data_IF_580980828998
#
_entry.id   IF_580980828998
#
_cell.length_a   1.000
_cell.length_b   1.000
_cell.length_c   1.000
_cell.angle_alpha   90.00
_cell.angle_beta   90.00
_cell.angle_gamma   90.00
#
_symmetry.space_group_name_H-M   'P 1'
#
loop_
_entity.id
_entity.type
_entity.pdbx_description
1 polymer ?
#
# COMPACT_ATOMS: atom_id res chain seq x y z
N UNK A 1 -12.35 7.24 -19.15
CA UNK A 1 -12.17 7.28 -17.48
C UNK A 1 -12.06 8.87 -16.94
N UNK A 2 -12.76 9.41 -16.68
CA UNK A 2 -12.07 10.98 -15.53
C UNK A 2 -10.80 10.45 -15.19
N UNK A 3 -9.97 10.92 -15.20
CA UNK A 3 -8.77 11.27 -14.92
C UNK A 3 -8.43 12.09 -13.34
N UNK A 4 -8.01 10.83 -12.51
CA UNK A 4 -7.98 11.33 -10.60
C UNK A 4 -6.99 11.66 -10.67
N UNK A 5 -6.57 12.83 -10.25
CA UNK A 5 -4.81 13.44 -9.77
C UNK A 5 -4.87 13.44 -8.12
N UNK A 6 -4.05 12.60 -7.45
CA UNK A 6 -4.09 13.06 -6.02
C UNK A 6 -2.60 13.61 -6.17
N UNK A 7 -2.56 14.14 -7.16
CA UNK A 7 -0.67 14.72 -6.54
C UNK A 7 -0.51 15.52 -5.09
N UNK A 8 0.56 15.65 -4.70
CA UNK A 8 0.36 16.27 -3.70
C UNK A 8 -0.04 15.92 -2.26
N UNK A 9 -1.06 14.65 -2.73
CA UNK A 9 -1.80 14.64 -1.14
C UNK A 9 -0.82 13.36 -0.64
N UNK A 10 -1.33 13.27 0.69
CA UNK A 10 -1.34 11.76 1.31
C UNK A 10 -2.02 11.58 2.07
N UNK A 11 -1.97 9.77 1.61
CA UNK A 11 -3.01 8.96 1.95
C UNK A 11 -2.51 7.93 3.19
N UNK A 12 -3.35 7.74 4.22
CA UNK A 12 -3.10 6.19 5.02
C UNK A 12 -4.16 5.35 4.86
N UNK A 13 -3.96 4.42 4.50
CA UNK A 13 -4.75 3.29 3.96
C UNK A 13 -4.94 2.20 4.92
N UNK A 14 -5.40 1.79 6.15
CA UNK A 14 -5.83 1.16 6.91
C UNK A 14 -6.09 -0.36 6.59
N UNK A 15 -5.47 -1.77 7.23
CA UNK A 15 -5.91 -2.78 7.09
C UNK A 15 -4.95 -3.37 5.68
N UNK A 16 -3.90 -2.77 5.38
CA UNK A 16 -3.15 -3.95 4.49
C UNK A 16 -2.05 -4.74 4.61
N UNK A 17 -2.37 -6.01 4.47
CA UNK A 17 -1.48 -7.20 5.08
C UNK A 17 -0.75 -7.96 3.75
N UNK A 18 -1.47 -8.29 2.89
CA UNK A 18 -0.97 -8.93 2.10
C UNK A 18 -1.36 -8.40 0.35
N UNK A 19 -1.28 -8.77 -1.03
CA UNK A 19 -1.32 -8.20 -2.27
C UNK A 19 -2.55 -8.37 -3.13
N UNK A 20 -3.27 -9.60 -2.05
CA UNK A 20 -4.71 -9.56 -2.80
C UNK A 20 -5.46 -9.40 -2.13
N UNK A 21 -5.77 -8.39 -0.66
CA UNK A 21 -6.99 -7.60 -0.34
C UNK A 21 -7.54 -6.31 -1.27
N UNK A 22 -8.65 -5.94 -0.89
CA UNK A 22 -8.65 -4.47 -1.32
C UNK A 22 -7.83 -3.41 -0.74
N UNK A 23 -7.41 -3.55 0.75
CA UNK A 23 -6.47 -2.90 0.84
C UNK A 23 -5.38 -2.05 -0.10
N UNK A 24 -4.63 -3.43 -0.46
CA UNK A 24 -3.78 -2.72 -1.29
C UNK A 24 -4.26 -2.51 -2.60
N UNK A 25 -4.89 -3.28 -3.20
CA UNK A 25 -5.43 -2.47 -4.77
C UNK A 25 -6.05 -0.94 -4.21
N UNK A 26 -6.27 -0.74 -2.96
CA UNK A 26 -6.72 0.98 -3.12
C UNK A 26 -5.74 1.69 -2.48
N UNK A 27 -4.50 0.71 -2.23
CA UNK A 27 -3.47 1.65 -1.83
C UNK A 27 -2.58 2.03 -3.18
N UNK A 28 -2.61 0.91 -4.24
CA UNK A 28 -1.94 0.87 -5.70
C UNK A 28 -2.68 2.10 -6.38
N UNK A 29 -4.26 2.26 -6.66
CA UNK A 29 -4.75 2.96 -7.07
C UNK A 29 -4.63 4.61 -6.48
N UNK A 30 -4.32 4.36 -5.61
CA UNK A 30 -3.90 5.74 -4.91
C UNK A 30 -2.59 6.62 -5.19
N UNK A 31 -1.68 5.81 -5.35
CA UNK A 31 0.09 6.10 -6.11
C UNK A 31 -0.27 6.00 -7.29
N UNK A 32 -1.41 5.07 -7.96
CA UNK A 32 -1.24 5.45 -9.77
C UNK A 32 -2.14 6.91 -10.04
N UNK A 33 -3.03 7.33 -8.92
CA UNK A 33 -3.72 8.70 -9.10
C UNK A 33 -2.34 9.50 -8.53
N UNK A 34 -1.01 9.49 -8.34
CA UNK A 34 -0.17 10.65 -7.93
C UNK A 34 0.03 10.58 -6.35
N UNK A 35 -1.22 10.12 -5.40
CA UNK A 35 -0.61 9.69 -3.83
C UNK A 35 0.75 9.61 -3.46
N UNK A 36 1.07 10.09 -2.11
CA UNK A 36 1.93 9.60 -1.43
C UNK A 36 1.06 8.73 -0.58
N UNK A 37 1.41 7.61 -0.01
CA UNK A 37 0.76 6.88 0.14
C UNK A 37 1.40 5.79 1.75
N UNK A 38 0.91 5.76 2.86
CA UNK A 38 1.17 5.01 3.85
C UNK A 38 0.06 3.89 3.84
N UNK A 39 0.55 3.23 4.97
CA UNK A 39 -0.45 1.81 5.14
C UNK A 39 -0.08 1.48 6.50
N UNK A 40 -1.71 1.08 7.16
CA UNK A 40 -1.17 0.66 8.82
C UNK A 40 -1.82 -1.14 8.07
N UNK A 41 -1.10 -1.60 8.95
CA UNK A 41 -0.96 -3.53 8.97
C UNK A 41 -1.30 -3.73 10.29
N UNK A 42 -1.98 -4.89 10.38
CA UNK A 42 -2.85 -5.68 11.68
C UNK A 42 -1.24 -5.74 12.24
N UNK A 43 -0.92 -5.75 13.47
CA UNK A 43 0.51 -6.04 13.95
C UNK A 43 0.90 -7.58 14.02
N UNK A 44 0.30 -8.22 14.21
CA UNK A 44 0.30 -10.44 13.78
C UNK A 44 0.68 -10.40 12.21
N UNK A 45 0.49 -9.30 11.32
CA UNK A 45 0.44 -9.46 10.32
C UNK A 45 2.13 -8.76 9.67
N UNK A 46 2.67 -7.84 10.16
CA UNK A 46 3.30 -6.79 10.03
C UNK A 46 4.65 -7.50 9.48
N UNK A 47 5.42 -8.32 10.27
CA UNK A 47 6.49 -8.96 9.76
C UNK A 47 6.69 -9.55 8.54
N UNK A 48 5.68 -10.52 8.37
CA UNK A 48 5.40 -10.98 7.53
C UNK A 48 5.51 -10.74 6.05
N UNK A 49 4.68 -9.34 6.43
CA UNK A 49 3.83 -8.50 5.27
C UNK A 49 5.45 -7.50 4.56
N UNK A 50 6.30 -6.91 5.77
CA UNK A 50 7.67 -6.24 5.36
C UNK A 50 8.67 -7.63 5.17
N UNK A 51 8.92 -8.90 5.67
CA UNK A 51 9.61 -9.33 4.63
C UNK A 51 9.29 -10.08 3.19
N UNK A 52 8.27 -10.08 2.31
CA UNK A 52 7.33 -10.17 1.44
C UNK A 52 7.37 -9.17 0.51
N UNK A 53 7.68 -7.91 0.78
CA UNK A 53 7.74 -6.59 0.40
C UNK A 53 9.18 -6.88 -0.39
N UNK A 54 10.28 -7.26 1.29
CA UNK A 54 11.72 -6.97 0.80
C UNK A 54 12.44 -8.13 -0.10
N UNK A 55 11.71 -9.19 0.26
CA UNK A 55 11.97 -10.51 -1.08
C UNK A 55 11.50 -10.46 -1.71
N UNK A 56 10.88 -9.48 -2.53
CA UNK A 56 10.01 -9.08 -3.86
C UNK A 56 9.09 -10.48 -4.18
N UNK A 57 8.47 -10.98 -3.09
CA UNK A 57 7.37 -11.54 -3.48
C UNK A 57 5.96 -11.04 -3.90
N UNK A 58 5.98 -9.87 -4.03
CA UNK A 58 4.91 -9.12 -4.46
C UNK A 58 5.55 -8.57 -5.47
N UNK A 59 6.32 -8.01 -6.30
CA UNK A 59 7.06 -7.53 -6.95
C UNK A 59 5.84 -7.37 -8.64
N UNK A 60 5.35 -8.36 -8.71
CA UNK A 60 4.32 -8.45 -9.85
C UNK A 60 3.15 -7.71 -9.65
N UNK A 61 2.71 -8.05 -8.40
CA UNK A 61 1.56 -6.67 -8.22
C UNK A 61 1.42 -5.76 -7.61
N UNK A 62 2.42 -5.26 -7.62
CA UNK A 62 3.41 -3.85 -6.87
C UNK A 62 3.53 -3.25 -8.20
N UNK A 63 4.00 -3.62 -9.39
CA UNK A 63 4.30 -2.90 -10.80
C UNK A 63 3.11 -1.99 -10.87
N UNK A 64 3.58 -0.83 -11.10
CA UNK A 64 2.75 0.46 -11.47
C UNK A 64 2.62 0.59 -13.06
N UNK A 65 1.41 1.26 -13.78
CA UNK A 65 1.54 1.41 -15.07
C UNK A 65 2.56 1.97 -15.71
N UNK A 66 3.24 2.94 -15.15
CA UNK A 66 4.42 3.71 -15.40
C UNK A 66 5.72 2.74 -15.48
N UNK A 67 5.80 1.73 -14.96
CA UNK A 67 7.02 0.23 -14.67
C UNK A 67 7.73 0.42 -13.87
N UNK A 68 7.56 1.15 -12.63
CA UNK A 68 7.72 1.70 -11.37
C UNK A 68 7.01 0.45 -10.64
N UNK A 69 8.27 0.28 -9.47
CA UNK A 69 7.41 -1.21 -8.26
C UNK A 69 7.02 0.22 -7.41
N UNK A 70 5.71 0.07 -6.86
CA UNK A 70 4.71 0.60 -6.29
C UNK A 70 5.87 0.58 -4.42
N UNK A 71 5.81 1.75 -3.79
CA UNK A 71 6.65 2.18 -2.51
C UNK A 71 5.57 2.52 -1.75
N UNK A 72 5.54 2.22 -0.55
CA UNK A 72 4.82 2.76 0.17
C UNK A 72 5.50 4.25 1.76
N UNK A 73 5.28 5.07 1.51
CA UNK A 73 6.00 5.96 2.39
C UNK A 73 6.44 5.63 3.59
N UNK A 74 5.52 5.09 4.41
CA UNK A 74 5.53 4.12 5.47
C UNK A 74 4.98 3.45 5.99
N UNK A 75 5.13 2.47 6.47
CA UNK A 75 4.32 0.96 6.77
C UNK A 75 4.12 1.19 8.50
N UNK A 76 3.09 1.50 9.02
CA UNK A 76 2.35 1.23 10.41
C UNK A 76 1.94 0.36 11.21
N UNK A 77 2.53 -0.28 12.62
CA UNK A 77 1.34 -1.21 12.92
C UNK A 77 0.18 -0.26 13.25
N UNK A 78 -0.81 -1.31 12.69
CA UNK A 78 -2.73 -0.62 13.30
C UNK A 78 -3.47 -1.38 13.78
N UNK A 79 -3.86 -1.26 14.67
CA UNK A 79 -4.79 -2.31 15.43
C UNK A 79 -6.10 -1.18 15.57
N UNK A 80 -7.14 -1.47 14.71
CA UNK A 80 -8.57 -0.88 14.67
C UNK A 80 -9.32 -1.22 15.83
N UNK A 81 -9.08 -2.37 16.32
CA UNK A 81 -9.93 -2.60 17.69
C UNK A 81 -9.11 -1.90 19.21
N UNK A 82 -8.01 -0.51 18.88
CA UNK A 82 -7.70 -0.31 19.94
C UNK A 82 -6.94 1.17 19.35
N UNK A 83 -6.90 1.08 18.34
CA UNK A 83 -6.47 2.55 18.19
C UNK A 83 -7.79 3.66 17.38
#
# INVERSE_FOLDING_TARGET
MLNIDLSGKRALVAGVADDAGFGFAIAKALIEAGATVSVGTWPPALNIFMNLLERGKMDTSRMLSNGQLLQFEKIYPLDASFD
#
